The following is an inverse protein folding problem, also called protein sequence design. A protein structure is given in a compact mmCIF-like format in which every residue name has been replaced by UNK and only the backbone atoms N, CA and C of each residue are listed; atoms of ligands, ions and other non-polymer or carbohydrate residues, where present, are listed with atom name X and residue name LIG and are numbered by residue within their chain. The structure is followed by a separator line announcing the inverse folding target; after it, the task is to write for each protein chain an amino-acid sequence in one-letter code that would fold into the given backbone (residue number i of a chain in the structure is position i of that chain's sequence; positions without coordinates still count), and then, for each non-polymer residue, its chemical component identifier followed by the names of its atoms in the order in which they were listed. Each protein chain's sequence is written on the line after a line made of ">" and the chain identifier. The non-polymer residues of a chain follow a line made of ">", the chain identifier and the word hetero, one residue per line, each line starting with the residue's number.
data_IF_402613492031
#
_entry.id   IF_402613492031
#
_cell.length_a   1.000
_cell.length_b   1.000
_cell.length_c   1.000
_cell.angle_alpha   90.00
_cell.angle_beta   90.00
_cell.angle_gamma   90.00
#
_symmetry.space_group_name_H-M   'P 1'
#
loop_
_entity.id
_entity.type
_entity.pdbx_description
1 polymer ?
#
# COMPACT_ATOMS: atom_id res chain seq x y z
N UNK A 1 11.07 30.93 4.04
CA UNK A 1 12.45 31.46 2.53
C UNK A 1 13.18 30.70 2.87
N UNK A 2 13.40 29.69 3.60
CA UNK A 2 14.54 28.56 3.30
C UNK A 2 13.73 27.47 3.13
N UNK A 3 12.39 27.08 3.08
CA UNK A 3 11.56 26.43 3.07
C UNK A 3 10.73 26.20 1.59
N UNK A 4 10.41 27.20 1.14
CA UNK A 4 10.19 27.46 -0.01
C UNK A 4 11.04 26.83 -1.44
N UNK A 5 12.24 27.55 -1.03
CA UNK A 5 12.88 27.10 -2.04
C UNK A 5 13.38 25.41 -2.00
N UNK A 6 13.59 25.29 -0.80
CA UNK A 6 13.70 23.34 -0.66
C UNK A 6 12.71 22.87 -1.77
N UNK A 7 11.50 23.21 -0.94
CA UNK A 7 10.12 22.28 -1.71
C UNK A 7 10.10 23.06 -3.22
N UNK A 8 10.38 24.24 -3.96
CA UNK A 8 10.17 23.91 -4.94
C UNK A 8 11.50 23.57 -5.95
N UNK A 9 12.57 23.41 -5.84
CA UNK A 9 13.98 22.67 -6.29
C UNK A 9 13.46 21.32 -6.30
N UNK A 10 12.62 20.53 -5.13
CA UNK A 10 12.38 19.45 -4.86
C UNK A 10 11.30 18.88 -6.10
N UNK A 11 10.03 19.78 -5.99
CA UNK A 11 8.91 19.92 -6.91
C UNK A 11 9.28 19.73 -8.67
N UNK A 12 10.74 20.38 -8.89
CA UNK A 12 11.41 20.38 -10.07
C UNK A 12 12.09 18.74 -10.55
N UNK A 13 12.45 18.90 -9.21
CA UNK A 13 13.31 17.40 -9.37
C UNK A 13 12.63 16.16 -10.14
N UNK A 14 11.00 16.17 -9.61
CA UNK A 14 10.00 14.70 -9.48
C UNK A 14 9.63 14.85 -11.01
N UNK A 15 9.35 16.38 -11.38
CA UNK A 15 8.41 15.83 -12.68
C UNK A 15 9.55 16.53 -13.74
N UNK A 16 11.09 16.53 -13.79
CA UNK A 16 11.98 16.59 -14.77
C UNK A 16 12.49 15.19 -14.86
N UNK A 17 12.47 14.31 -13.31
CA UNK A 17 13.10 12.53 -13.62
C UNK A 17 12.37 11.57 -13.50
N UNK A 18 11.15 12.32 -13.28
CA UNK A 18 9.31 11.26 -13.31
C UNK A 18 10.32 10.06 -14.87
N UNK A 19 10.41 10.01 -15.84
CA UNK A 19 10.54 8.60 -16.87
C UNK A 19 12.17 8.21 -16.31
N UNK A 20 13.05 8.76 -15.86
CA UNK A 20 14.11 8.08 -15.64
C UNK A 20 14.04 7.38 -14.50
N UNK A 21 13.43 7.44 -13.49
CA UNK A 21 13.03 6.97 -12.02
C UNK A 21 11.97 5.61 -12.57
N UNK A 22 11.04 6.14 -13.44
CA UNK A 22 10.26 4.78 -13.79
C UNK A 22 11.83 3.75 -14.89
N UNK A 23 12.41 4.66 -15.33
CA UNK A 23 13.13 3.12 -16.05
C UNK A 23 14.63 2.80 -15.49
N UNK A 24 14.60 3.39 -14.69
CA UNK A 24 15.65 2.70 -13.72
C UNK A 24 15.44 2.00 -12.47
N UNK A 25 13.96 1.69 -12.61
CA UNK A 25 13.73 0.37 -11.90
C UNK A 25 13.68 -0.65 -12.12
N UNK A 26 14.60 -1.75 -10.87
CA UNK A 26 14.67 -3.00 -11.55
C UNK A 26 13.80 -4.21 -10.77
N UNK A 27 13.50 -5.06 -11.68
CA UNK A 27 12.82 -6.07 -11.00
C UNK A 27 13.13 -6.91 -10.61
N UNK A 28 14.57 -7.18 -10.73
CA UNK A 28 15.53 -8.14 -10.08
C UNK A 28 15.97 -7.98 -8.52
N UNK A 29 15.98 -6.67 -7.98
CA UNK A 29 16.37 -6.03 -6.77
C UNK A 29 14.87 -5.88 -6.01
N UNK A 30 13.23 -5.61 -6.63
CA UNK A 30 12.43 -6.16 -6.03
C UNK A 30 11.96 -7.60 -5.92
N UNK A 31 12.39 -8.53 -7.04
CA UNK A 31 12.52 -9.55 -6.74
C UNK A 31 13.21 -10.25 -5.51
N UNK A 32 14.48 -9.64 -5.27
CA UNK A 32 15.47 -10.15 -4.60
C UNK A 32 14.68 -9.22 -2.74
N UNK A 33 13.84 -8.66 -2.83
CA UNK A 33 13.55 -7.99 -1.83
C UNK A 33 12.33 -9.00 -1.19
N UNK A 34 11.37 -9.24 -2.20
CA UNK A 34 10.57 -10.50 -1.45
C UNK A 34 11.03 -11.26 -1.08
N UNK A 35 11.96 -12.31 -1.89
CA UNK A 35 12.66 -13.55 -1.59
C UNK A 35 13.50 -13.48 -0.13
N UNK A 36 14.03 -12.41 -0.01
CA UNK A 36 14.22 -11.94 1.99
C UNK A 36 13.13 -11.91 2.68
N UNK A 37 12.33 -11.72 2.34
CA UNK A 37 11.09 -11.01 2.95
C UNK A 37 10.17 -11.85 3.07
N UNK A 38 10.20 -13.16 2.94
CA UNK A 38 8.50 -14.28 2.37
C UNK A 38 7.70 -14.08 3.43
N UNK A 39 7.62 -13.75 4.56
CA UNK A 39 7.07 -13.45 5.53
C UNK A 39 6.30 -12.07 5.70
N UNK A 40 6.55 -10.86 4.58
CA UNK A 40 6.12 -9.59 4.52
C UNK A 40 4.09 -9.40 4.17
N UNK A 41 3.64 -10.16 4.12
CA UNK A 41 2.45 -10.01 3.74
C UNK A 41 1.40 -10.58 5.61
N UNK A 42 2.33 -11.74 5.92
CA UNK A 42 1.38 -12.40 6.88
C UNK A 42 1.11 -11.87 8.34
N UNK A 43 1.60 -10.64 8.21
CA UNK A 43 1.08 -9.72 9.63
C UNK A 43 -0.97 -9.27 8.86
N UNK A 44 -0.38 -8.47 7.85
CA UNK A 44 -1.87 -7.98 7.41
C UNK A 44 -2.89 -8.98 7.25
N UNK A 45 -2.54 -10.21 6.76
CA UNK A 45 -3.05 -10.88 6.48
C UNK A 45 -3.59 -11.20 7.91
N UNK A 46 -2.95 -11.74 9.07
CA UNK A 46 -3.11 -11.83 10.23
C UNK A 46 -4.85 -11.07 10.40
N UNK A 47 -4.33 -9.45 10.80
CA UNK A 47 -5.39 -8.40 10.78
C UNK A 47 -6.49 -8.45 10.22
N UNK A 48 -6.47 -8.87 8.70
CA UNK A 48 -7.64 -9.05 7.90
C UNK A 48 -8.85 -10.40 8.54
N UNK A 49 -8.13 -11.45 9.10
CA UNK A 49 -8.48 -12.61 9.55
C UNK A 49 -9.63 -12.08 10.68
N UNK A 50 -8.52 -11.27 11.80
CA UNK A 50 -9.47 -10.98 13.34
C UNK A 50 -10.33 -9.75 12.47
N UNK A 51 -10.09 -9.02 11.75
CA UNK A 51 -11.42 -8.02 11.51
C UNK A 51 -12.34 -8.91 11.07
N UNK A 52 -12.23 -9.80 9.70
CA UNK A 52 -13.68 -10.63 9.92
C UNK A 52 -13.98 -11.76 10.89
N UNK A 53 -13.13 -11.85 11.34
CA UNK A 53 -13.91 -12.68 13.03
C UNK A 53 -14.69 -12.10 13.42
N UNK A 54 -14.22 -10.26 14.26
CA UNK A 54 -14.60 -9.33 15.08
C UNK A 54 -16.47 -9.26 14.17
N UNK A 55 -16.83 -8.93 13.04
CA UNK A 55 -17.69 -8.54 12.37
C UNK A 55 -18.97 -9.79 12.24
N UNK A 56 -18.46 -10.92 12.42
CA UNK A 56 -19.43 -12.10 11.99
C UNK A 56 -20.05 -12.84 13.44
N UNK A 57 -18.82 -12.18 14.73
CA UNK A 57 -19.65 -12.83 15.98
C UNK A 57 -20.43 -12.89 16.70
N UNK A 58 -21.03 -12.99 17.31
CA UNK A 58 -22.15 -12.38 18.16
C UNK A 58 -21.98 -11.75 19.23
N UNK A 59 -20.76 -11.33 19.47
CA UNK A 59 -20.14 -10.57 20.16
C UNK A 59 -19.83 -9.34 19.14
N UNK A 60 -20.25 -8.55 17.89
CA UNK A 60 -19.80 -8.08 17.30
C UNK A 60 -19.50 -6.64 17.66
N UNK A 61 -17.61 -6.48 17.33
CA UNK A 61 -17.18 -5.33 17.72
C UNK A 61 -16.97 -4.34 16.33
N UNK A 62 -18.12 -3.55 15.83
CA UNK A 62 -17.23 -2.94 14.45
C UNK A 62 -15.75 -2.32 14.91
N UNK A 63 -15.50 -1.05 16.20
CA UNK A 63 -14.77 -0.85 16.18
C UNK A 63 -13.35 -1.53 16.12
N UNK A 64 -13.42 -2.71 16.67
CA UNK A 64 -12.25 -3.53 17.08
C UNK A 64 -12.00 -4.14 15.10
N UNK A 65 -13.18 -4.58 14.91
CA UNK A 65 -13.16 -4.84 12.95
C UNK A 65 -12.68 -3.85 12.46
N UNK A 66 -13.22 -2.72 11.70
CA UNK A 66 -12.71 -1.32 11.95
C UNK A 66 -11.07 -1.43 11.90
N UNK A 67 -10.56 -0.94 13.23
CA UNK A 67 -9.12 -1.26 13.28
C UNK A 67 -8.08 -1.88 12.82
N UNK A 68 -8.71 -3.36 12.85
CA UNK A 68 -7.84 -4.62 12.66
C UNK A 68 -8.45 -4.37 10.92
N UNK A 69 -9.28 -3.91 10.40
CA UNK A 69 -9.06 -4.24 8.98
C UNK A 69 -8.18 -2.83 8.51
N UNK A 70 -8.41 -1.43 9.14
CA UNK A 70 -7.49 -0.55 8.70
C UNK A 70 -6.05 -1.01 8.89
N UNK A 71 -5.09 -1.60 9.92
CA UNK A 71 -4.07 -2.36 10.12
C UNK A 71 -3.75 -2.93 8.96
N UNK A 72 -4.52 -4.16 8.75
CA UNK A 72 -4.45 -4.80 7.41
C UNK A 72 -4.32 -3.93 6.11
N UNK A 73 -4.86 -3.03 5.85
CA UNK A 73 -4.63 -2.13 4.58
C UNK A 73 -3.44 -1.45 4.84
N UNK A 74 -3.10 -0.43 5.76
CA UNK A 74 -1.52 -0.06 6.13
C UNK A 74 -0.62 -0.39 5.97
N UNK A 75 -0.49 -1.79 6.84
CA UNK A 75 0.39 -2.61 7.05
C UNK A 75 0.63 -3.57 5.70
N UNK A 76 -0.52 -4.14 4.95
CA UNK A 76 -0.22 -4.27 3.71
C UNK A 76 0.51 -3.35 2.49
N UNK A 77 -0.08 -2.31 2.78
CA UNK A 77 0.71 -1.03 1.34
C UNK A 77 2.06 -1.11 1.91
N UNK A 78 2.36 -0.55 2.94
CA UNK A 78 3.42 -0.36 3.43
C UNK A 78 4.36 -1.60 3.11
N UNK A 79 3.95 -2.72 3.21
CA UNK A 79 5.08 -3.40 3.61
C UNK A 79 5.31 -4.10 2.34
N UNK A 80 3.85 -4.69 1.47
CA UNK A 80 3.75 -5.04 0.59
C UNK A 80 4.20 -4.47 -0.41
N UNK A 81 3.94 -3.05 -0.72
CA UNK A 81 3.75 -2.54 -2.55
C UNK A 81 5.12 -1.22 -2.06
N UNK A 82 4.80 -0.26 -1.14
CA UNK A 82 5.53 0.80 -0.93
C UNK A 82 7.09 0.48 -0.66
N UNK A 83 7.30 -0.22 0.59
CA UNK A 83 8.67 -0.65 0.67
C UNK A 83 9.37 -1.40 -0.07
N UNK A 84 8.70 -2.36 -0.73
CA UNK A 84 9.49 -3.09 -2.30
C UNK A 84 9.54 -1.97 -2.80
N UNK A 85 8.94 -1.20 -3.22
CA UNK A 85 9.20 -0.26 -4.67
C UNK A 85 10.45 0.86 -4.30
N UNK A 86 10.06 1.18 -3.34
CA UNK A 86 11.32 1.97 -2.51
C UNK A 86 12.89 1.43 -2.69
N UNK A 87 12.85 0.24 -2.43
CA UNK A 87 14.25 -0.73 -2.44
C UNK A 87 14.55 -0.94 -3.82
N UNK A 88 13.58 -1.10 -4.79
CA UNK A 88 13.73 -1.24 -6.31
C UNK A 88 14.65 0.01 -6.55
N UNK A 89 14.00 0.83 -6.50
CA UNK A 89 14.89 2.50 -6.63
C UNK A 89 16.09 2.83 -6.41
N UNK A 90 16.87 2.32 -5.23
CA UNK A 90 17.76 2.61 -4.29
C UNK A 90 18.89 2.58 -5.10
N UNK A 91 18.97 2.64 -6.40
CA UNK A 91 20.41 2.28 -7.40
C UNK A 91 21.12 3.45 -7.83
N UNK A 92 20.40 4.60 -7.81
CA UNK A 92 21.37 5.94 -8.17
C UNK A 92 21.23 7.29 -6.91
N UNK A 93 22.42 7.82 -6.69
CA UNK A 93 22.60 8.88 -5.92
C UNK A 93 21.12 9.74 -5.99
N UNK A 94 21.03 9.88 -7.39
CA UNK A 94 19.26 10.84 -7.52
C UNK A 94 18.35 10.21 -6.16
N UNK A 95 18.03 9.55 -6.21
CA UNK A 95 17.09 8.80 -4.86
C UNK A 95 17.87 8.40 -3.75
N UNK A 96 18.64 9.53 -3.00
CA UNK A 96 18.48 9.90 -1.93
C UNK A 96 18.02 10.68 -1.15
N UNK A 97 17.38 11.47 -2.19
CA UNK A 97 16.17 12.74 -1.48
C UNK A 97 15.17 12.15 -1.84
N UNK A 98 14.49 10.88 -2.17
CA UNK A 98 13.36 9.86 -2.30
C UNK A 98 13.30 9.17 -0.99
N UNK A 99 14.05 8.64 -0.69
CA UNK A 99 14.10 8.14 0.60
C UNK A 99 13.90 9.09 2.06
N UNK A 100 14.54 9.88 1.80
CA UNK A 100 14.72 10.77 2.45
C UNK A 100 13.44 11.25 3.26
N UNK A 101 12.90 11.72 1.68
CA UNK A 101 11.32 12.59 2.23
C UNK A 101 10.21 11.62 2.70
N UNK A 102 10.46 10.40 2.02
CA UNK A 102 9.55 9.04 2.80
C UNK A 102 9.89 8.87 4.51
N UNK A 103 11.49 9.66 4.59
CA UNK A 103 11.44 9.22 6.47
C UNK A 103 11.09 10.14 7.07
N UNK A 104 11.24 11.49 6.42
CA UNK A 104 11.15 13.33 6.98
C UNK A 104 9.22 13.30 7.23
N UNK A 105 8.48 13.02 6.27
CA UNK A 105 7.26 14.03 6.41
C UNK A 105 6.32 13.08 5.97
N UNK A 106 4.75 13.11 6.87
CA UNK A 106 3.75 12.70 6.56
C UNK A 106 3.20 13.41 5.24
N UNK A 107 4.06 14.50 4.68
CA UNK A 107 3.51 15.65 4.00
C UNK A 107 3.89 15.27 2.48
N UNK A 108 4.59 14.65 2.27
CA UNK A 108 5.20 13.76 1.04
C UNK A 108 4.41 13.10 0.21
N UNK A 109 3.29 12.48 1.42
CA UNK A 109 2.67 11.17 0.53
C UNK A 109 2.06 11.00 -1.11
N UNK A 110 1.37 12.50 -1.12
CA UNK A 110 0.88 12.73 -2.63
C UNK A 110 1.76 12.29 -3.75
N UNK A 111 2.75 12.54 -3.91
CA UNK A 111 3.80 13.36 -5.18
C UNK A 111 4.59 11.41 -5.06
N UNK A 112 4.97 10.96 -4.08
CA UNK A 112 5.40 9.56 -3.90
C UNK A 112 3.82 8.76 -4.14
N UNK A 113 3.05 8.93 -4.19
CA UNK A 113 1.92 8.04 -4.38
C UNK A 113 1.52 8.44 -6.45
N UNK A 114 2.11 9.22 -6.92
CA UNK A 114 1.57 9.31 -7.95
C UNK A 114 2.83 8.53 -8.83
N UNK A 115 4.06 8.21 -7.82
CA UNK A 115 5.46 7.22 -8.19
C UNK A 115 5.34 6.06 -8.45
N UNK A 116 4.25 5.63 -7.11
CA UNK A 116 4.02 4.44 -6.97
C UNK A 116 2.94 3.47 -7.69
N UNK A 117 2.01 4.71 -8.07
CA UNK A 117 0.92 4.45 -9.35
C UNK A 117 1.29 4.06 -10.44
N UNK A 118 2.33 4.93 -10.99
CA UNK A 118 3.13 4.93 -12.35
C UNK A 118 3.73 3.47 -12.05
N UNK A 119 4.24 2.97 -10.82
CA UNK A 119 5.20 2.06 -11.25
C UNK A 119 4.63 0.52 -11.00
N UNK A 120 3.62 0.61 -10.29
CA UNK A 120 2.15 -0.10 -10.45
C UNK A 120 1.18 -0.59 -11.72
N UNK A 121 1.33 0.58 -12.27
CA UNK A 121 0.71 0.81 -13.64
C UNK A 121 1.74 0.07 -14.70
N UNK A 122 3.03 0.38 -14.93
CA UNK A 122 3.84 -0.38 -15.64
C UNK A 122 4.20 -1.74 -15.42
N UNK A 123 4.47 -1.97 -14.15
CA UNK A 123 5.02 -3.07 -13.76
C UNK A 123 3.91 -4.36 -13.16
N UNK A 124 2.67 -3.58 -12.79
CA UNK A 124 1.82 -4.40 -12.65
C UNK A 124 0.53 -4.56 -13.30
N UNK A 125 0.38 -3.52 -14.32
CA UNK A 125 -0.85 -3.52 -14.72
C UNK A 125 -1.85 -2.99 -14.22
N UNK A 126 -1.42 -2.41 -12.94
CA UNK A 126 -2.88 -1.62 -11.80
C UNK A 126 -2.62 -0.11 -12.04
N UNK A 127 -3.66 0.56 -12.47
CA UNK A 127 -3.75 1.79 -12.52
C UNK A 127 -4.82 2.19 -11.12
N UNK A 128 -3.78 2.09 -9.85
CA UNK A 128 -4.89 2.77 -9.00
C UNK A 128 -5.78 3.91 -8.91
N UNK A 129 -5.07 5.27 -9.98
CA UNK A 129 -5.92 6.42 -10.36
C UNK A 129 -7.55 6.29 -10.57
N UNK A 130 -7.61 5.02 -11.23
CA UNK A 130 -9.15 4.96 -11.68
C UNK A 130 -9.67 3.11 -11.05
N UNK A 131 -8.82 2.62 -10.75
CA UNK A 131 -9.12 1.30 -10.15
C UNK A 131 -10.00 1.68 -9.09
N UNK A 132 -11.20 0.39 -9.49
CA UNK A 132 -12.48 0.27 -8.70
C UNK A 132 -12.84 -1.24 -7.97
N UNK A 133 -13.49 -1.15 -6.78
CA UNK A 133 -13.84 -2.17 -6.53
C UNK A 133 -15.13 -2.64 -7.33
N UNK A 134 -15.14 -3.99 -7.58
CA UNK A 134 -16.77 -4.59 -8.26
C UNK A 134 -17.77 -3.42 -7.96
N UNK A 135 -17.87 -3.16 -6.51
CA UNK A 135 -19.01 -2.85 -5.69
C UNK A 135 -19.28 -1.12 -5.23
N UNK A 136 -18.34 -1.01 -6.15
CA UNK A 136 -17.72 1.06 -5.20
C UNK A 136 -17.69 1.90 -7.03
N UNK A 137 -18.70 2.84 -6.54
CA UNK A 137 -18.75 3.52 -7.72
C UNK A 137 -17.26 4.79 -7.75
N UNK A 138 -16.00 4.83 -6.53
CA UNK A 138 -15.12 5.18 -5.37
C UNK A 138 -13.72 4.93 -6.05
N UNK A 139 -12.89 5.54 -6.75
CA UNK A 139 -11.23 4.75 -6.81
C UNK A 139 -10.88 4.41 -5.67
N UNK A 140 -10.51 3.14 -5.55
CA UNK A 140 -10.16 2.33 -4.09
C UNK A 140 -9.17 3.12 -3.20
N UNK A 141 -8.20 3.92 -4.11
CA UNK A 141 -7.43 4.98 -3.31
C UNK A 141 -8.14 6.00 -2.53
N UNK A 142 -9.41 6.41 -2.77
CA UNK A 142 -10.20 7.30 -2.20
C UNK A 142 -10.96 6.69 -1.38
N UNK A 143 -11.40 5.87 -1.18
CA UNK A 143 -11.91 4.86 0.19
C UNK A 143 -10.51 4.55 1.48
N UNK A 144 -9.50 3.93 0.61
CA UNK A 144 -8.26 3.97 1.73
C UNK A 144 -8.20 5.42 2.52
N UNK A 145 -8.34 6.52 1.61
CA UNK A 145 -8.36 8.20 2.40
C UNK A 145 -9.78 8.31 3.29
N UNK A 146 -10.32 7.75 2.99
CA UNK A 146 -11.78 7.72 4.33
C UNK A 146 -11.32 7.28 5.30
N UNK A 147 -10.65 5.68 5.11
CA UNK A 147 -10.66 4.88 6.48
C UNK A 147 -9.64 5.50 7.06
N UNK A 148 -8.48 5.82 6.10
CA UNK A 148 -7.37 6.27 7.16
C UNK A 148 -7.95 7.79 7.89
N UNK A 149 -8.67 8.32 7.50
CA UNK A 149 -9.25 9.63 8.37
C UNK A 149 -10.03 9.06 9.64
N UNK A 150 -10.75 8.33 9.28
CA UNK A 150 -11.88 7.72 10.35
C UNK A 150 -10.92 6.65 11.11
N UNK A 151 -10.10 6.11 11.14
CA UNK A 151 -9.04 5.63 11.96
C UNK A 151 -7.94 6.27 12.69
N UNK A 152 -7.66 7.64 12.36
CA UNK A 152 -7.65 8.78 12.97
C UNK A 152 -8.47 9.34 13.98
N UNK A 153 -9.55 9.34 13.34
CA UNK A 153 -10.71 9.71 14.63
C UNK A 153 -11.12 8.66 15.57
N UNK A 154 -10.83 7.83 15.01
CA UNK A 154 -11.68 6.44 16.23
C UNK A 154 -10.13 6.59 16.89
N UNK A 155 -9.06 6.72 16.64
CA UNK A 155 -7.80 6.80 17.88
C UNK A 155 -7.53 7.60 18.83
N UNK A 156 -7.15 8.58 17.70
CA UNK A 156 -7.27 9.82 18.65
C UNK A 156 -8.49 10.74 19.38
N UNK A 157 -9.39 10.57 18.53
CA UNK A 157 -11.25 10.88 19.46
C UNK A 157 -11.75 10.29 19.81
N UNK A 158 -11.57 8.96 19.97
CA UNK A 158 -12.55 7.94 20.22
C UNK A 158 -13.87 7.66 19.61
N UNK A 159 -14.11 8.20 18.75
CA UNK A 159 -15.27 8.51 17.38
C UNK A 159 -15.90 6.79 17.18
N UNK A 160 -17.00 6.65 17.09
CA UNK A 160 -17.54 5.63 17.10
C UNK A 160 -17.54 5.03 15.52
N UNK A 161 -17.42 3.46 15.18
CA UNK A 161 -17.63 3.05 13.68
C UNK A 161 -18.72 2.60 14.14
N UNK A 162 -19.45 2.37 12.73
CA UNK A 162 -20.77 2.01 12.55
C UNK A 162 -20.63 0.38 11.80
N UNK A 163 -21.25 -0.18 11.65
CA UNK A 163 -21.24 -1.57 11.10
C UNK A 163 -20.59 -1.15 9.29
N UNK A 164 -21.29 -0.39 8.99
CA UNK A 164 -20.69 0.02 7.57
C UNK A 164 -19.58 0.31 7.22
N UNK A 165 -18.87 1.30 8.05
CA UNK A 165 -17.48 1.65 8.19
C UNK A 165 -16.77 0.30 8.54
N UNK A 166 -16.66 -0.15 9.52
CA UNK A 166 -16.36 -1.94 9.60
C UNK A 166 -15.96 -2.37 8.13
N UNK A 167 -17.24 -3.19 7.44
CA UNK A 167 -17.68 -3.53 6.51
C UNK A 167 -16.72 -2.98 5.08
N UNK A 168 -17.05 -1.63 4.75
CA UNK A 168 -16.11 -0.82 3.84
C UNK A 168 -14.18 -0.94 4.48
N UNK A 169 -14.19 -1.34 5.62
CA UNK A 169 -12.47 -1.04 5.79
C UNK A 169 -12.51 -3.05 5.46
N UNK A 170 -13.34 -3.82 5.75
CA UNK A 170 -12.54 -5.55 5.25
C UNK A 170 -12.65 -5.22 4.10
N UNK A 171 -13.72 -4.99 3.27
CA UNK A 171 -14.02 -5.05 2.09
C UNK A 171 -12.59 -4.05 1.16
N UNK A 172 -12.32 -3.08 1.35
CA UNK A 172 -10.81 -2.18 0.90
C UNK A 172 -9.68 -3.38 1.26
N UNK A 173 -9.48 -3.72 2.81
CA UNK A 173 -8.33 -4.61 2.74
C UNK A 173 -8.56 -5.95 1.82
N UNK A 174 -9.32 -6.80 2.01
CA UNK A 174 -9.95 -7.81 1.32
C UNK A 174 -8.76 -7.72 -0.60
N UNK A 175 -9.76 -6.59 -1.18
CA UNK A 175 -9.50 -6.21 -2.05
C UNK A 175 -7.29 -6.40 -2.67
N UNK A 176 -7.15 -5.56 -1.54
CA UNK A 176 -5.81 -5.30 -1.33
C UNK A 176 -4.65 -6.46 -1.42
N UNK A 177 -5.02 -7.09 -0.32
CA UNK A 177 -4.35 -8.26 0.13
C UNK A 177 -4.84 -9.41 -1.18
N UNK A 178 -5.90 -9.53 -1.50
CA UNK A 178 -6.63 -11.07 -1.84
C UNK A 178 -6.46 -10.69 -3.67
N UNK A 179 -6.57 -9.98 -4.10
CA UNK A 179 -6.69 -9.10 -5.80
C UNK A 179 -5.53 -8.61 -5.95
N UNK A 180 -5.02 -7.40 -5.38
CA UNK A 180 -3.75 -6.14 -6.22
C UNK A 180 -2.68 -6.43 -5.59
N UNK A 181 -2.37 -6.82 -4.24
CA UNK A 181 -0.82 -7.49 -3.94
C UNK A 181 -0.80 -9.26 -4.86
N UNK A 182 -1.48 -9.84 -5.36
CA UNK A 182 -1.43 -11.38 -5.68
C UNK A 182 -1.18 -10.62 -7.27
N UNK A 183 -2.00 -9.83 -8.13
CA UNK A 183 -1.97 -9.81 -9.43
C UNK A 183 -0.78 -8.50 -9.59
N UNK A 184 -0.02 -7.95 -8.71
CA UNK A 184 1.26 -7.27 -8.68
C UNK A 184 2.63 -8.39 -8.26
N UNK A 185 2.67 -8.85 -7.73
CA UNK A 185 3.39 -10.36 -7.64
C UNK A 185 3.68 -11.03 -8.62
N UNK A 186 1.88 -11.47 -9.39
CA UNK A 186 2.30 -12.31 -10.48
C UNK A 186 3.03 -11.93 -11.91
N UNK A 187 3.34 -10.56 -11.90
CA UNK A 187 3.67 -9.32 -12.85
C UNK A 187 5.36 -9.74 -12.84
N UNK A 188 6.09 -10.13 -11.15
CA UNK A 188 7.43 -10.23 -10.67
C UNK A 188 7.52 -11.86 -11.10
N UNK A 189 6.46 -13.07 -11.51
CA UNK A 189 6.71 -14.48 -11.37
C UNK A 189 6.91 -14.54 -9.46
N UNK A 190 6.14 -13.74 -9.04
CA UNK A 190 5.91 -14.28 -7.53
C UNK A 190 4.53 -14.89 -7.50
N UNK A 191 4.86 -15.59 -6.28
CA UNK A 191 3.16 -16.02 -6.01
C UNK A 191 3.07 -16.37 -4.23
N UNK A 192 2.57 -15.82 -3.65
CA UNK A 192 1.52 -16.14 -2.54
C UNK A 192 1.22 -17.42 -2.50
N UNK A 193 1.73 -18.46 -1.35
CA UNK A 193 1.48 -19.65 -0.70
C UNK A 193 0.00 -19.17 0.04
N UNK A 194 -1.02 -20.18 -0.07
CA UNK A 194 -2.43 -19.60 -0.08
C UNK A 194 -2.52 -20.62 1.57
N UNK A 195 -1.48 -20.92 2.24
CA UNK A 195 -1.68 -21.59 3.59
C UNK A 195 -0.82 -20.81 4.42
N UNK A 196 0.17 -20.86 4.12
CA UNK A 196 1.40 -19.70 4.93
C UNK A 196 1.10 -18.43 4.31
N UNK A 197 0.49 -17.94 3.65
CA UNK A 197 0.56 -16.69 3.17
C UNK A 197 2.30 -16.21 2.51
N UNK A 198 3.12 -16.99 2.70
CA UNK A 198 4.39 -17.20 2.24
C UNK A 198 4.74 -16.54 0.59
N UNK A 199 5.59 -15.69 0.48
CA UNK A 199 5.84 -15.60 -1.42
C UNK A 199 7.04 -16.72 -1.85
N UNK A 200 6.60 -17.15 -2.64
CA UNK A 200 7.48 -18.10 -3.28
C UNK A 200 7.61 -17.88 -4.80
N UNK A 201 8.35 -17.88 -5.65
CA UNK A 201 8.71 -17.91 -7.02
C UNK A 201 7.30 -19.23 -7.68
N UNK A 202 7.14 -18.17 -9.12
CA UNK A 202 6.48 -19.51 -9.54
C UNK A 202 7.04 -20.56 -10.58
N UNK A 203 7.09 -22.01 -10.12
CA UNK A 203 8.36 -22.59 -10.63
C UNK A 203 7.46 -23.26 -12.31
N UNK A 204 7.98 -22.57 -13.28
CA UNK A 204 7.73 -22.38 -14.51
C UNK A 204 8.07 -24.04 -14.86
#
# INVERSE_FOLDING_TARGET
>A
MSIDLFEYENEAFWDENREIIIEDFTSEKLESYYQENKLLVKPSFGALNRAKKFINSDYSDYTVAFIFASISIEVGWKSALIKPTVYGLVHTESFASLIMDLIMAHHYYEKFQKIFFAILNKYGDIDLTCYKRNDSNKPLWEEIKIIQKKRNDVVHKAENVNKSDAELAISVASEILEKIIPKFLNCLDLKLDENTKMLTRIMR
#
